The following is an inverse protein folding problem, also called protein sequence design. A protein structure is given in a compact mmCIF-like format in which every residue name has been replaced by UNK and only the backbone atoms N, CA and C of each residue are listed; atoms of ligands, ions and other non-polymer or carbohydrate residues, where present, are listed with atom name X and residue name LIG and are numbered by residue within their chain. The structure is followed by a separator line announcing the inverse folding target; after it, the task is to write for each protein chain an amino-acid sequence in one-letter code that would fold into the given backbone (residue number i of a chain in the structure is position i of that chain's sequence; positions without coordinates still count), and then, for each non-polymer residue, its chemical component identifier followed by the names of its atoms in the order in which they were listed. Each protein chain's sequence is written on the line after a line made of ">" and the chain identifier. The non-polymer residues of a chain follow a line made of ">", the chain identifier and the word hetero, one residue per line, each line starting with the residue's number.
data_IF_208490893851
#
_entry.id   IF_208490893851
#
_cell.length_a   1.000
_cell.length_b   1.000
_cell.length_c   1.000
_cell.angle_alpha   90.00
_cell.angle_beta   90.00
_cell.angle_gamma   90.00
#
_symmetry.space_group_name_H-M   'P 1'
#
loop_
_entity.id
_entity.type
_entity.pdbx_description
1 polymer ?
#
# COMPACT_ATOMS: atom_id res chain seq x y z
N UNK A 1 35.37 22.89 -0.87
CA UNK A 1 33.92 23.84 -0.12
C UNK A 1 34.83 24.46 1.20
N UNK A 2 35.54 23.47 1.67
CA UNK A 2 36.19 23.81 3.28
C UNK A 2 36.94 24.55 2.81
N UNK A 3 38.12 25.00 1.91
CA UNK A 3 39.19 25.43 0.97
C UNK A 3 38.74 26.99 0.67
N UNK A 4 37.36 26.90 0.46
CA UNK A 4 36.48 28.09 -0.35
C UNK A 4 35.52 28.83 0.81
N UNK A 5 34.79 28.41 1.64
CA UNK A 5 33.73 28.88 2.52
C UNK A 5 33.54 28.53 4.13
N UNK A 6 34.71 27.86 4.31
CA UNK A 6 35.39 26.89 5.24
C UNK A 6 34.41 26.69 6.44
N UNK A 7 33.11 25.91 5.16
CA UNK A 7 31.96 25.12 5.84
C UNK A 7 32.10 23.78 5.46
N UNK A 8 31.27 23.01 6.30
CA UNK A 8 31.51 21.45 5.72
C UNK A 8 30.07 21.10 5.95
N UNK A 9 28.98 22.36 5.59
CA UNK A 9 27.61 21.74 5.58
C UNK A 9 26.90 21.06 5.06
N UNK A 10 27.46 21.00 3.26
CA UNK A 10 27.14 19.67 2.47
C UNK A 10 27.89 18.15 2.92
N UNK A 11 29.10 18.50 3.37
CA UNK A 11 30.06 17.42 3.05
C UNK A 11 29.23 15.67 4.03
N UNK A 12 28.90 16.01 4.78
CA UNK A 12 27.72 15.13 5.59
C UNK A 12 26.79 14.50 4.77
N UNK A 13 26.22 14.71 3.66
CA UNK A 13 24.67 14.78 3.37
C UNK A 13 25.82 14.12 1.59
N UNK A 14 26.48 14.11 1.08
CA UNK A 14 27.44 13.72 0.29
C UNK A 14 27.92 12.28 0.73
N UNK A 15 28.37 12.04 1.90
CA UNK A 15 29.22 10.95 2.90
C UNK A 15 27.72 9.89 3.05
N UNK A 16 26.55 10.36 3.59
CA UNK A 16 25.04 9.80 3.44
C UNK A 16 24.88 9.19 2.30
N UNK A 17 24.98 10.02 0.87
CA UNK A 17 24.56 9.47 -0.29
C UNK A 17 25.37 7.97 -0.41
N UNK A 18 26.20 8.50 -0.66
CA UNK A 18 27.51 7.34 -0.45
C UNK A 18 27.58 6.40 -0.07
N UNK A 19 26.94 6.20 1.18
CA UNK A 19 26.68 5.38 2.50
C UNK A 19 25.44 4.74 1.85
N UNK A 20 24.46 5.16 1.29
CA UNK A 20 23.28 4.58 0.89
C UNK A 20 23.44 4.02 -0.70
N UNK A 21 24.16 4.37 -1.55
CA UNK A 21 24.52 4.26 -2.94
C UNK A 21 25.14 2.62 -2.85
N UNK A 22 26.25 2.98 -1.96
CA UNK A 22 26.98 1.39 -1.02
C UNK A 22 25.81 0.56 -0.49
N UNK A 23 24.77 0.88 0.30
CA UNK A 23 23.88 -0.04 0.49
C UNK A 23 23.07 -0.66 -0.21
N UNK A 24 23.25 -0.46 -1.51
CA UNK A 24 22.25 -0.76 -2.74
C UNK A 24 22.53 -1.64 -3.76
N UNK A 25 24.00 -1.92 -3.19
CA UNK A 25 24.87 -2.70 -3.85
C UNK A 25 24.83 -4.09 -3.76
N UNK A 26 23.56 -4.69 -4.40
CA UNK A 26 23.65 -6.40 -4.30
C UNK A 26 24.71 -7.30 -3.95
N UNK A 27 25.14 -8.27 -3.67
CA UNK A 27 24.74 -9.36 -4.08
C UNK A 27 23.62 -10.19 -4.33
N UNK A 28 23.73 -10.86 -5.82
CA UNK A 28 22.46 -12.13 -6.38
C UNK A 28 22.36 -12.56 -5.19
N UNK A 29 23.42 -13.09 -4.52
CA UNK A 29 23.06 -14.05 -3.19
C UNK A 29 22.64 -13.30 -2.02
N UNK A 30 22.29 -12.13 -1.69
CA UNK A 30 21.04 -11.92 -0.99
C UNK A 30 19.79 -12.55 -0.63
N UNK A 31 19.09 -12.66 -2.36
CA UNK A 31 17.92 -13.16 -2.49
C UNK A 31 17.76 -14.42 -1.87
N UNK A 32 18.83 -15.23 -1.82
CA UNK A 32 18.37 -17.05 -1.83
C UNK A 32 18.65 -16.88 0.08
N UNK A 33 19.28 -15.98 0.72
CA UNK A 33 18.81 -16.30 2.28
C UNK A 33 18.40 -15.12 2.99
N UNK A 34 17.80 -15.93 3.81
CA UNK A 34 16.68 -14.77 4.21
C UNK A 34 17.35 -13.84 5.50
N UNK A 35 18.65 -14.46 6.07
CA UNK A 35 19.74 -14.08 7.27
C UNK A 35 20.06 -12.11 6.21
N UNK A 36 20.17 -13.02 5.18
CA UNK A 36 21.08 -11.54 4.46
C UNK A 36 20.37 -10.79 3.78
N UNK A 37 18.95 -11.01 3.30
CA UNK A 37 18.33 -10.50 3.01
C UNK A 37 17.47 -9.53 4.08
N UNK A 38 17.34 -10.00 5.37
CA UNK A 38 17.01 -9.00 6.55
C UNK A 38 18.23 -7.91 6.85
N UNK A 39 19.09 -8.33 6.73
CA UNK A 39 20.24 -7.45 6.42
C UNK A 39 20.46 -6.52 5.59
N UNK A 40 20.12 -6.76 4.56
CA UNK A 40 20.02 -5.65 3.02
C UNK A 40 19.11 -4.89 3.20
N UNK A 41 17.51 -5.60 3.81
CA UNK A 41 16.43 -4.95 3.65
C UNK A 41 16.55 -3.62 4.78
N UNK A 42 17.38 -4.24 5.95
CA UNK A 42 17.60 -3.28 7.44
C UNK A 42 18.75 -2.21 6.97
N UNK A 43 19.74 -2.26 6.43
CA UNK A 43 20.91 -1.58 6.51
C UNK A 43 20.21 -0.79 5.04
N UNK A 44 19.63 -0.90 4.04
CA UNK A 44 19.43 0.17 3.19
C UNK A 44 18.52 1.16 3.65
N UNK A 45 17.50 0.62 4.51
CA UNK A 45 16.51 1.54 5.36
C UNK A 45 17.24 2.59 5.89
N UNK A 46 18.07 1.57 7.23
CA UNK A 46 19.16 2.70 7.91
C UNK A 46 19.22 3.82 7.34
N UNK A 47 20.49 3.00 6.07
CA UNK A 47 21.27 4.45 4.97
C UNK A 47 20.05 5.62 4.24
N UNK A 48 19.12 5.23 3.78
CA UNK A 48 18.14 6.30 3.67
C UNK A 48 17.62 6.97 4.58
N UNK A 49 17.20 6.20 5.30
CA UNK A 49 16.47 7.54 7.02
C UNK A 49 18.09 8.17 7.38
N UNK A 50 19.18 8.03 7.11
CA UNK A 50 20.75 8.64 7.74
C UNK A 50 20.59 9.75 6.53
N UNK A 51 20.02 9.10 5.19
CA UNK A 51 20.59 10.59 4.25
C UNK A 51 19.43 11.73 4.49
N UNK A 52 17.94 10.88 4.83
CA UNK A 52 16.97 12.08 5.10
C UNK A 52 17.00 12.99 6.33
N UNK A 53 18.07 12.16 7.18
CA UNK A 53 18.19 12.57 8.53
C UNK A 53 19.67 13.86 8.14
N UNK A 54 20.34 13.69 7.31
CA UNK A 54 21.24 14.84 7.09
C UNK A 54 20.94 15.90 6.36
N UNK A 55 19.79 15.72 5.25
CA UNK A 55 19.27 16.73 5.06
C UNK A 55 17.84 17.55 5.48
N UNK A 56 17.70 16.80 6.50
CA UNK A 56 16.70 17.34 7.40
C UNK A 56 17.15 18.50 8.48
N UNK A 57 18.76 18.04 8.86
CA UNK A 57 19.56 19.11 9.75
C UNK A 57 19.76 20.11 8.83
N UNK A 58 20.39 19.95 7.34
CA UNK A 58 21.15 20.66 6.54
C UNK A 58 19.77 21.90 6.17
N UNK A 59 18.46 21.38 6.33
CA UNK A 59 17.27 22.63 6.15
C UNK A 59 16.89 22.88 6.99
N UNK A 60 17.12 22.86 8.48
CA UNK A 60 16.32 23.18 9.62
C UNK A 60 14.95 22.40 9.67
N UNK A 61 14.87 21.40 8.81
CA UNK A 61 13.02 20.94 8.07
C UNK A 61 13.05 19.64 9.03
N UNK A 62 12.91 19.21 10.59
CA UNK A 62 13.01 18.41 11.14
C UNK A 62 11.81 17.88 11.15
N UNK A 63 10.73 18.60 11.04
CA UNK A 63 9.05 18.22 11.25
C UNK A 63 8.93 17.07 10.08
N UNK A 64 9.03 17.32 8.37
CA UNK A 64 8.96 16.38 7.31
C UNK A 64 9.87 14.87 7.52
N UNK A 65 10.76 15.01 8.28
CA UNK A 65 12.00 13.77 8.75
C UNK A 65 10.84 12.54 9.06
N UNK A 66 10.43 12.33 10.01
CA UNK A 66 9.87 11.68 10.77
C UNK A 66 8.65 10.97 9.38
N UNK A 67 7.54 11.55 8.59
CA UNK A 67 6.77 11.44 7.69
C UNK A 67 7.27 10.94 6.67
N UNK A 68 8.72 11.10 6.21
CA UNK A 68 8.97 10.56 5.22
C UNK A 68 9.71 9.09 5.83
N UNK A 69 10.37 8.70 6.63
CA UNK A 69 10.60 7.97 7.18
C UNK A 69 9.61 6.73 7.20
N UNK A 70 8.20 7.07 8.03
CA UNK A 70 7.39 6.34 7.91
C UNK A 70 6.65 5.72 6.46
N UNK A 71 6.54 6.88 5.48
CA UNK A 71 6.53 6.27 4.17
C UNK A 71 7.46 5.25 3.47
N UNK A 72 8.51 5.95 3.69
CA UNK A 72 9.09 4.42 3.26
C UNK A 72 9.35 3.39 3.98
N UNK A 73 8.82 3.28 5.34
CA UNK A 73 8.86 1.43 5.90
C UNK A 73 8.28 1.21 5.61
N UNK A 74 6.63 2.20 5.45
CA UNK A 74 5.18 1.18 4.35
C UNK A 74 5.94 0.78 3.27
N UNK A 75 6.60 0.94 2.58
CA UNK A 75 7.00 0.67 1.64
C UNK A 75 7.76 -0.71 1.39
N UNK A 76 8.79 -0.31 2.52
CA UNK A 76 9.66 -1.74 2.58
C UNK A 76 8.86 -2.67 3.58
N UNK A 77 7.83 -2.58 3.81
CA UNK A 77 7.19 -3.46 4.50
C UNK A 77 5.60 -3.97 3.85
N UNK A 78 5.59 -3.77 2.79
CA UNK A 78 4.67 -4.07 1.49
C UNK A 78 5.94 -5.28 1.24
N UNK A 79 6.87 -4.74 0.53
CA UNK A 79 7.53 -5.60 -0.58
C UNK A 79 8.68 -6.59 0.67
N UNK A 80 8.90 -6.62 1.55
CA UNK A 80 9.98 -7.46 1.98
C UNK A 80 9.40 -8.55 2.80
N UNK A 81 8.49 -8.13 3.62
CA UNK A 81 7.39 -8.38 5.05
C UNK A 81 6.99 -9.83 4.20
N UNK A 82 6.12 -9.75 3.13
CA UNK A 82 5.31 -11.17 2.40
C UNK A 82 6.82 -11.93 2.04
N UNK A 83 7.68 -11.33 1.58
CA UNK A 83 9.18 -12.52 1.01
C UNK A 83 9.41 -12.78 2.07
N UNK A 84 9.63 -12.82 3.66
CA UNK A 84 10.24 -12.88 4.97
C UNK A 84 9.35 -14.25 5.12
N UNK A 85 8.00 -13.51 5.61
CA UNK A 85 7.35 -14.86 5.62
C UNK A 85 6.43 -16.12 4.91
N UNK A 86 6.97 -15.64 3.54
CA UNK A 86 6.93 -16.93 2.58
C UNK A 86 8.15 -18.09 3.06
N UNK A 87 8.79 -18.09 3.60
CA UNK A 87 9.60 -18.83 4.35
C UNK A 87 9.40 -19.46 5.52
N UNK A 88 8.52 -18.65 5.80
CA UNK A 88 7.88 -19.26 7.61
C UNK A 88 7.24 -20.20 7.70
N UNK A 89 6.83 -20.70 8.93
CA UNK A 89 5.26 -21.93 9.12
C UNK A 89 3.92 -20.53 8.76
N UNK A 90 4.40 -19.32 8.84
CA UNK A 90 3.46 -18.55 9.08
C UNK A 90 3.11 -17.79 7.57
N UNK A 91 3.13 -18.83 6.11
CA UNK A 91 3.41 -18.22 4.69
C UNK A 91 2.58 -18.31 4.30
N UNK A 92 1.21 -18.61 4.82
CA UNK A 92 -0.38 -18.55 4.27
C UNK A 92 -0.88 -17.44 4.23
N UNK A 93 -0.51 -16.62 6.05
CA UNK A 93 -0.93 -15.24 5.99
C UNK A 93 -0.15 -14.62 5.81
N UNK A 94 1.10 -14.40 4.92
CA UNK A 94 1.69 -13.32 4.88
C UNK A 94 1.32 -12.10 4.06
N UNK A 95 0.21 -12.19 3.38
CA UNK A 95 -0.59 -11.05 3.03
C UNK A 95 -1.48 -10.56 4.07
N UNK A 96 -2.25 -10.95 5.07
CA UNK A 96 -3.03 -10.40 5.80
C UNK A 96 -1.50 -9.93 6.42
N UNK A 97 -0.81 -9.64 7.43
CA UNK A 97 0.44 -10.01 8.09
C UNK A 97 0.85 -8.15 7.67
N UNK A 98 1.13 -8.58 6.10
CA UNK A 98 1.62 -7.51 5.75
C UNK A 98 0.37 -5.93 5.33
N UNK A 99 -0.61 -6.43 4.66
CA UNK A 99 -1.93 -5.26 4.86
C UNK A 99 -2.23 -4.50 6.21
N UNK A 100 -1.96 -5.30 7.32
CA UNK A 100 -2.28 -5.31 8.34
C UNK A 100 -1.38 -4.31 9.32
N UNK A 101 -0.13 -4.65 8.99
CA UNK A 101 1.16 -3.52 9.03
C UNK A 101 0.72 -2.55 8.48
N UNK A 102 1.14 -2.36 7.26
CA UNK A 102 0.55 -1.72 6.08
C UNK A 102 -0.57 -0.57 6.72
N UNK A 103 -1.62 -0.80 6.82
CA UNK A 103 -3.00 0.16 7.67
C UNK A 103 -2.74 0.70 8.73
N UNK A 104 -1.76 -0.01 9.78
CA UNK A 104 -1.52 0.79 10.67
C UNK A 104 -0.06 1.68 10.62
N UNK A 105 0.41 1.02 9.74
CA UNK A 105 1.82 2.18 9.68
C UNK A 105 1.37 3.47 8.90
N UNK A 106 0.15 3.85 8.21
CA UNK A 106 -0.45 4.63 7.38
C UNK A 106 -1.16 5.36 8.03
N UNK A 107 -1.83 4.80 9.18
CA UNK A 107 -3.13 5.41 10.48
C UNK A 107 -1.23 6.36 11.23
N UNK A 108 -0.25 5.60 11.55
CA UNK A 108 0.80 6.07 12.40
C UNK A 108 1.18 7.31 11.67
N UNK A 109 1.44 7.32 10.43
CA UNK A 109 2.04 8.18 9.25
C UNK A 109 1.08 9.47 9.16
N UNK A 110 -0.50 9.25 9.47
CA UNK A 110 -1.57 10.26 9.32
C UNK A 110 -1.76 11.27 10.72
N UNK A 111 -1.55 10.57 11.85
CA UNK A 111 -1.17 11.32 13.09
C UNK A 111 -0.18 11.78 13.15
N UNK A 112 1.00 11.56 12.70
CA UNK A 112 2.14 12.21 12.59
C UNK A 112 2.23 13.25 11.84
N UNK A 113 1.14 13.20 10.45
CA UNK A 113 1.19 14.69 9.76
C UNK A 113 0.13 15.37 10.34
N UNK A 114 -0.97 15.18 10.83
CA UNK A 114 -1.87 15.85 11.77
C UNK A 114 -1.06 16.77 12.97
N UNK A 115 0.32 15.91 13.59
CA UNK A 115 0.50 16.53 14.98
C UNK A 115 1.23 18.11 13.89
N UNK A 116 1.45 17.97 12.78
CA UNK A 116 2.42 19.18 12.16
C UNK A 116 1.64 20.16 11.65
N UNK A 117 0.48 19.52 10.80
CA UNK A 117 -0.20 20.60 10.17
C UNK A 117 -1.93 20.61 10.15
N UNK A 118 -2.23 19.89 11.68
CA UNK A 118 -3.78 20.14 12.03
C UNK A 118 -4.56 20.40 10.90
N UNK A 119 -4.34 18.82 10.16
CA UNK A 119 -5.86 18.77 9.36
C UNK A 119 -7.04 17.53 10.46
N UNK A 120 -8.00 17.47 9.28
CA UNK A 120 -8.61 16.55 10.16
C UNK A 120 -8.32 14.85 10.19
N UNK A 121 -7.86 14.45 11.59
CA UNK A 121 -7.11 13.27 11.20
C UNK A 121 -8.84 12.21 11.45
N UNK A 122 -9.47 12.61 11.88
CA UNK A 122 -10.42 11.20 12.29
C UNK A 122 -11.18 10.47 10.76
N UNK A 123 -11.75 11.85 9.93
CA UNK A 123 -12.04 11.78 8.51
C UNK A 123 -10.98 10.82 7.50
N UNK A 124 -9.77 11.37 7.59
CA UNK A 124 -8.49 10.41 7.01
C UNK A 124 -8.22 8.93 7.54
N UNK A 125 -8.53 8.97 8.60
CA UNK A 125 -8.43 7.56 9.33
C UNK A 125 -9.20 6.55 8.94
N UNK A 126 -10.90 6.65 8.71
CA UNK A 126 -11.87 6.29 8.41
C UNK A 126 -11.89 6.28 6.93
N UNK A 127 -11.43 6.66 5.64
CA UNK A 127 -11.21 6.59 4.98
C UNK A 127 -10.60 5.69 4.70
N UNK A 128 -9.03 5.86 5.24
CA UNK A 128 -7.98 4.79 5.22
C UNK A 128 -8.34 3.44 5.58
N UNK A 129 -8.81 2.92 6.51
CA UNK A 129 -9.72 1.94 6.67
C UNK A 129 -10.12 1.50 5.88
N UNK A 130 -11.53 2.07 5.26
CA UNK A 130 -11.99 1.39 4.33
C UNK A 130 -11.38 1.04 3.08
N UNK A 131 -10.73 2.02 2.53
CA UNK A 131 -9.29 1.64 1.63
C UNK A 131 -8.50 0.67 1.69
N UNK A 132 -8.30 0.01 3.32
CA UNK A 132 -7.19 -1.31 3.31
C UNK A 132 -8.73 -2.66 3.65
N UNK A 133 -9.82 -2.48 3.78
CA UNK A 133 -11.50 -3.34 4.06
C UNK A 133 -10.68 -4.68 2.39
N UNK A 134 -10.87 -3.93 1.32
CA UNK A 134 -10.68 -5.12 -0.22
C UNK A 134 -9.73 -5.36 -0.12
N UNK A 135 -8.22 -5.40 0.61
CA UNK A 135 -6.82 -5.67 0.62
C UNK A 135 -6.83 -6.34 1.39
N UNK A 136 -7.21 -6.20 2.98
CA UNK A 136 -7.30 -7.37 3.88
C UNK A 136 -7.70 -8.42 3.62
N UNK A 137 -9.86 -8.74 2.77
CA UNK A 137 -10.17 -9.29 2.69
C UNK A 137 -9.79 -10.27 1.46
N UNK A 138 -9.44 -9.83 0.30
CA UNK A 138 -8.59 -10.24 -0.68
C UNK A 138 -7.08 -11.08 -0.15
N UNK A 139 -6.39 -11.14 1.05
CA UNK A 139 -5.48 -11.51 1.58
C UNK A 139 -6.12 -12.71 2.30
N UNK A 140 -7.01 -12.61 2.72
CA UNK A 140 -8.07 -13.61 3.56
C UNK A 140 -8.36 -14.83 2.98
N UNK A 141 -8.83 -14.31 1.52
CA UNK A 141 -9.54 -15.17 0.14
C UNK A 141 -8.13 -15.81 -0.19
N UNK A 142 -7.39 -14.82 -0.28
CA UNK A 142 -5.61 -16.13 -0.84
C UNK A 142 -5.23 -16.55 -0.17
N UNK A 143 -5.64 -17.01 1.72
CA UNK A 143 -5.33 -17.78 2.15
C UNK A 143 -6.16 -18.86 2.52
N UNK A 144 -7.07 -19.03 1.82
CA UNK A 144 -7.91 -20.17 2.23
C UNK A 144 -7.63 -21.02 0.57
N UNK A 145 -7.92 -22.32 0.68
CA UNK A 145 -7.66 -23.41 -0.26
C UNK A 145 -8.59 -23.95 -1.30
N UNK A 146 -9.11 -22.56 -2.30
CA UNK A 146 -9.51 -22.55 -3.32
C UNK A 146 -8.60 -22.31 -4.50
N UNK A 147 -8.46 -22.76 -6.14
CA UNK A 147 -8.46 -22.41 -6.94
C UNK A 147 -8.17 -21.31 -7.63
N UNK A 148 -6.94 -20.52 -7.96
CA UNK A 148 -6.38 -19.19 -8.32
C UNK A 148 -7.71 -19.13 -8.72
N UNK A 149 -8.21 -19.03 -9.81
CA UNK A 149 -9.46 -18.55 -10.23
C UNK A 149 -10.57 -18.35 -9.77
N UNK A 150 -11.00 -19.25 -8.98
CA UNK A 150 -12.02 -18.75 -8.00
C UNK A 150 -11.55 -17.53 -6.69
N UNK A 151 -10.26 -18.06 -6.16
CA UNK A 151 -10.00 -16.66 -5.71
C UNK A 151 -10.27 -15.32 -5.73
N UNK A 152 -9.48 -15.35 -7.80
CA UNK A 152 -9.53 -14.27 -8.17
C UNK A 152 -10.37 -13.76 -8.39
N UNK A 153 -11.30 -14.36 -9.28
CA UNK A 153 -13.20 -13.61 -9.24
C UNK A 153 -13.68 -13.45 -7.96
N UNK A 154 -13.52 -14.20 -6.67
CA UNK A 154 -14.43 -13.31 -5.85
C UNK A 154 -13.66 -12.32 -4.88
N UNK A 155 -12.10 -12.11 -5.51
CA UNK A 155 -11.32 -10.83 -4.80
C UNK A 155 -11.85 -9.90 -5.79
N UNK A 156 -12.10 -10.17 -6.91
CA UNK A 156 -12.13 -9.21 -8.11
C UNK A 156 -14.21 -8.27 -7.51
N UNK A 157 -14.92 -9.44 -7.64
CA UNK A 157 -16.54 -8.71 -7.33
C UNK A 157 -16.46 -8.25 -6.10
N UNK A 158 -15.73 -8.73 -4.72
CA UNK A 158 -15.83 -7.92 -3.55
C UNK A 158 -15.15 -6.77 -3.63
N UNK A 159 -13.85 -6.31 -4.36
CA UNK A 159 -13.12 -4.93 -4.31
C UNK A 159 -13.95 -4.15 -5.19
N UNK A 160 -15.09 -4.66 -6.55
CA UNK A 160 -15.49 -4.21 -7.40
C UNK A 160 -16.77 -3.41 -6.73
N UNK A 161 -17.26 -3.97 -5.69
CA UNK A 161 -18.50 -3.69 -4.61
C UNK A 161 -18.28 -2.50 -3.95
N UNK A 162 -16.78 -2.54 -2.90
CA UNK A 162 -16.40 -1.45 -2.50
C UNK A 162 -16.21 -0.44 -2.88
N UNK A 163 -14.91 -0.66 -4.31
CA UNK A 163 -14.68 0.71 -5.10
C UNK A 163 -16.14 1.11 -5.30
N UNK A 164 -16.97 1.05 -5.62
CA UNK A 164 -18.61 1.60 -6.76
C UNK A 164 -19.27 2.29 -5.56
N UNK A 165 -19.60 1.69 -3.74
CA UNK A 165 -19.52 2.56 -2.85
C UNK A 165 -18.46 3.56 -2.35
N UNK A 166 -16.92 4.28 -2.48
CA UNK A 166 -16.19 4.71 -2.37
C UNK A 166 -17.19 6.25 -2.07
N UNK A 167 -17.20 6.44 -2.86
CA UNK A 167 -17.81 8.17 -3.26
C UNK A 167 -19.13 8.45 -2.33
N UNK A 168 -19.74 7.05 -2.09
CA UNK A 168 -20.93 7.46 -1.17
C UNK A 168 -20.01 7.36 0.33
N UNK A 169 -19.21 6.35 0.95
CA UNK A 169 -18.82 6.59 1.66
C UNK A 169 -18.17 7.55 2.66
N UNK A 170 -17.33 8.40 1.29
CA UNK A 170 -16.70 9.32 1.33
C UNK A 170 -17.49 10.92 1.72
N UNK A 171 -18.48 10.81 0.84
CA UNK A 171 -19.55 11.75 1.12
C UNK A 171 -20.04 11.72 2.64
N UNK A 172 -20.36 10.47 3.11
CA UNK A 172 -21.41 10.68 4.13
C UNK A 172 -19.73 10.96 5.84
N UNK A 173 -18.40 10.55 5.59
CA UNK A 173 -17.29 10.82 6.09
C UNK A 173 -17.06 12.15 6.24
N UNK A 174 -16.94 13.32 5.48
CA UNK A 174 -16.95 14.65 5.65
C UNK A 174 -18.02 15.08 5.30
N UNK A 175 -19.49 14.80 5.58
CA UNK A 175 -20.50 15.07 5.55
C UNK A 175 -21.08 15.97 4.31
N UNK A 176 -20.24 16.07 3.06
CA UNK A 176 -20.56 16.60 1.86
C UNK A 176 -21.90 15.98 1.43
N UNK A 177 -22.87 17.05 0.79
CA UNK A 177 -23.85 16.28 0.14
C UNK A 177 -23.84 16.01 -1.57
N UNK A 178 -22.47 15.52 -1.72
CA UNK A 178 -22.33 15.81 -3.32
C UNK A 178 -23.03 14.66 -3.85
N UNK A 179 -23.75 14.57 -5.40
CA UNK A 179 -24.36 13.60 -5.56
C UNK A 179 -23.95 13.06 -6.76
N UNK A 180 -22.32 12.91 -6.58
CA UNK A 180 -21.48 12.33 -7.27
C UNK A 180 -21.08 10.89 -7.71
N UNK A 181 -22.04 10.34 -6.62
CA UNK A 181 -22.84 8.82 -6.34
C UNK A 181 -23.83 8.25 -7.15
N UNK A 182 -24.87 9.65 -7.06
CA UNK A 182 -25.60 9.10 -8.19
C UNK A 182 -25.46 8.77 -9.54
N UNK A 183 -26.33 7.68 -10.33
CA UNK A 183 -26.19 6.99 -11.77
C UNK A 183 -27.41 7.82 -12.42
N UNK A 184 -27.34 9.02 -13.56
CA UNK A 184 -27.77 9.34 -14.36
C UNK A 184 -26.93 9.07 -15.84
N UNK A 185 -27.68 9.16 -16.62
CA UNK A 185 -27.30 8.74 -17.99
C UNK A 185 -27.57 9.53 -19.08
N UNK A 186 -28.90 10.19 -18.35
CA UNK A 186 -29.59 11.66 -19.56
C UNK A 186 -28.80 12.88 -19.25
N UNK A 187 -28.10 12.88 -18.17
CA UNK A 187 -27.42 13.99 -17.71
C UNK A 187 -26.03 13.50 -17.41
N UNK A 188 -24.99 13.22 -18.38
CA UNK A 188 -23.63 12.90 -18.64
C UNK A 188 -22.59 13.89 -17.62
N UNK A 189 -22.80 14.83 -17.94
CA UNK A 189 -21.90 15.92 -17.45
C UNK A 189 -21.60 16.19 -15.75
N UNK A 190 -23.20 16.16 -15.75
CA UNK A 190 -23.43 16.33 -14.23
C UNK A 190 -23.16 14.77 -13.31
N UNK A 191 -23.43 13.95 -13.48
CA UNK A 191 -23.23 12.43 -12.81
C UNK A 191 -22.06 11.58 -13.32
N UNK A 192 -20.99 12.18 -14.30
CA UNK A 192 -19.88 11.35 -15.12
C UNK A 192 -19.53 10.21 -14.23
N UNK A 193 -19.17 11.23 -13.11
CA UNK A 193 -17.97 10.06 -12.07
C UNK A 193 -19.31 8.80 -11.80
N UNK A 194 -20.85 9.19 -11.23
CA UNK A 194 -21.44 7.78 -10.85
C UNK A 194 -22.02 6.97 -11.67
N UNK A 195 -21.94 7.80 -13.08
CA UNK A 195 -22.18 6.64 -14.15
C UNK A 195 -20.66 5.78 -14.75
N UNK A 196 -19.42 6.69 -14.76
CA UNK A 196 -18.19 5.92 -15.20
C UNK A 196 -18.44 4.49 -13.39
N UNK A 197 -18.47 5.24 -12.50
CA UNK A 197 -18.63 3.74 -11.34
C UNK A 197 -19.27 2.70 -11.31
N UNK A 198 -20.51 3.14 -12.08
CA UNK A 198 -21.62 1.99 -12.03
C UNK A 198 -21.23 1.00 -13.70
N UNK A 199 -20.66 1.76 -15.08
CA UNK A 199 -19.86 1.01 -15.67
C UNK A 199 -18.99 0.05 -15.64
N UNK A 200 -17.76 0.71 -14.79
CA UNK A 200 -16.81 0.14 -14.22
C UNK A 200 -17.33 -1.09 -13.19
N UNK A 201 -18.19 -0.95 -12.28
CA UNK A 201 -18.96 -2.45 -11.74
C UNK A 201 -19.80 -2.93 -12.54
N UNK A 202 -20.56 -2.73 -13.83
CA UNK A 202 -21.01 -3.94 -14.45
C UNK A 202 -19.45 -4.92 -15.29
N UNK A 203 -18.92 -4.13 -16.01
CA UNK A 203 -17.53 -4.72 -16.18
C UNK A 203 -16.85 -5.34 -15.39
N UNK A 204 -16.80 -5.36 -14.47
CA UNK A 204 -15.69 -5.62 -13.50
C UNK A 204 -16.75 -7.33 -12.83
N UNK A 205 -17.68 -7.11 -12.41
CA UNK A 205 -18.76 -8.07 -11.70
C UNK A 205 -18.76 -9.13 -13.29
N UNK A 206 -18.87 -8.89 -14.66
CA UNK A 206 -19.02 -9.80 -15.76
C UNK A 206 -17.68 -10.36 -15.69
N UNK A 207 -16.07 -9.65 -15.33
CA UNK A 207 -15.15 -10.40 -15.44
C UNK A 207 -14.92 -11.28 -14.16
N UNK A 208 -15.00 -11.09 -13.02
CA UNK A 208 -15.85 -11.68 -11.66
C UNK A 208 -16.24 -13.26 -12.13
N UNK A 209 -17.49 -12.91 -12.76
CA UNK A 209 -18.75 -13.70 -12.86
C UNK A 209 -17.84 -15.03 -13.52
N UNK A 210 -17.08 -14.60 -15.08
CA UNK A 210 -16.40 -15.36 -16.14
C UNK A 210 -14.90 -16.05 -14.97
N UNK A 211 -14.20 -15.44 -13.74
CA UNK A 211 -13.65 -16.53 -13.43
C UNK A 211 -13.83 -17.28 -12.50
N UNK A 212 -15.44 -16.83 -11.46
CA UNK A 212 -15.59 -17.96 -10.73
C UNK A 212 -16.67 -18.83 -11.38
N UNK A 213 -16.55 -19.14 -12.83
CA UNK A 213 -17.87 -19.81 -13.41
C UNK A 213 -16.34 -20.70 -14.30
N UNK A 214 -14.90 -20.29 -15.01
CA UNK A 214 -13.81 -21.09 -15.28
C UNK A 214 -13.73 -21.92 -13.69
N UNK A 215 -13.32 -21.16 -12.53
CA UNK A 215 -13.23 -21.70 -10.89
C UNK A 215 -13.69 -22.83 -10.75
N UNK A 216 -15.15 -22.62 -10.64
CA UNK A 216 -16.24 -23.90 -10.50
C UNK A 216 -15.95 -24.81 -11.07
N UNK A 217 -15.99 -24.99 -13.10
CA UNK A 217 -15.83 -26.05 -13.96
C UNK A 217 -14.88 -26.76 -13.49
N UNK A 218 -13.05 -26.00 -13.23
CA UNK A 218 -12.38 -26.80 -12.65
C UNK A 218 -12.27 -27.74 -11.39
N UNK A 219 -12.97 -27.08 -10.53
CA UNK A 219 -13.42 -28.28 -9.46
C UNK A 219 -14.36 -29.05 -9.60
N UNK A 220 -15.00 -29.01 -10.43
CA UNK A 220 -15.92 -30.06 -10.72
C UNK A 220 -15.21 -31.30 -11.74
N UNK A 221 -14.50 -30.88 -12.43
CA UNK A 221 -13.36 -31.94 -13.74
C UNK A 221 -12.34 -32.40 -12.50
N UNK A 222 -12.24 -32.14 -11.60
CA UNK A 222 -11.07 -32.78 -11.03
C UNK A 222 -11.78 -33.37 -9.60
N UNK A 223 -13.12 -33.84 -9.46
CA UNK A 223 -13.92 -34.56 -8.83
C UNK A 223 -14.21 -35.74 -9.65
N UNK A 224 -14.22 -35.95 -10.86
CA UNK A 224 -14.36 -36.67 -11.59
C UNK A 224 -13.38 -37.81 -11.71
N UNK A 225 -12.54 -37.30 -11.74
CA UNK A 225 -11.59 -38.04 -11.83
C UNK A 225 -10.79 -38.88 -10.78
#
# INVERSE_FOLDING_TARGET
>A
NLAINHTLSWFFIVLSALICAYSFIPNFTFFFNSKKLLVFSVSTYLSICLLLFTCAVYTNGLTWFLTACIGILIGYEVIFVPIFLSRTKISRFKFIISFTAACVLTILLLINIHIWNSFRVVPAILITCYAFIPAIISAVICALRFNAFLKAGICIAFSTVVYYFTNFVVDKIFGTNNSSYKVNFSNWQQYSNGNIHFICLILLLSISILFIGVGIFRLCKKNDQ
#
